data_IF_623683361117
#
_entry.id   IF_623683361117
#
_cell.length_a   1.000
_cell.length_b   1.000
_cell.length_c   1.000
_cell.angle_alpha   90.00
_cell.angle_beta   90.00
_cell.angle_gamma   90.00
#
_symmetry.space_group_name_H-M   'P 1'
#
loop_
_entity.id
_entity.type
_entity.pdbx_description
1 polymer ?
#
# COMPACT_ATOMS: atom_id res chain seq x y z
N UNK A 1 -51.76 26.20 7.48
CA UNK A 1 -53.32 27.01 7.13
C UNK A 1 -53.24 26.97 5.55
N UNK A 2 -54.26 27.22 5.22
CA UNK A 2 -55.17 27.72 3.59
C UNK A 2 -54.14 26.75 2.25
N UNK A 3 -55.07 25.64 2.25
CA UNK A 3 -56.09 24.93 1.56
C UNK A 3 -56.22 25.45 0.02
N UNK A 4 -56.20 23.98 -0.62
CA UNK A 4 -56.61 24.15 -2.48
C UNK A 4 -57.80 25.30 -2.75
N UNK A 5 -58.00 25.39 -3.25
CA UNK A 5 -58.86 24.99 -5.64
C UNK A 5 -58.75 25.60 -6.90
N UNK A 6 -58.53 25.34 -7.86
CA UNK A 6 -59.76 24.93 -8.22
C UNK A 6 -59.32 24.22 -9.58
N UNK A 7 -59.85 23.26 -10.35
CA UNK A 7 -60.33 22.49 -11.64
C UNK A 7 -60.97 23.48 -12.39
N UNK A 8 -60.60 23.92 -13.36
CA UNK A 8 -61.71 24.00 -14.50
C UNK A 8 -61.53 23.15 -15.76
N UNK A 9 -62.08 22.06 -16.16
CA UNK A 9 -62.28 21.39 -17.72
C UNK A 9 -63.47 22.05 -18.05
N UNK A 10 -63.91 22.20 -19.64
CA UNK A 10 -64.58 21.66 -20.03
C UNK A 10 -64.17 21.22 -21.40
N UNK A 11 -64.20 20.13 -22.16
CA UNK A 11 -65.33 19.28 -23.29
C UNK A 11 -64.44 20.27 -24.88
N UNK A 12 -64.58 19.07 -25.86
CA UNK A 12 -64.29 19.62 -27.58
C UNK A 12 -63.61 18.34 -28.18
N UNK A 13 -64.05 17.22 -28.18
CA UNK A 13 -63.81 16.48 -29.63
C UNK A 13 -64.11 17.01 -31.26
N UNK A 14 -63.02 16.48 -31.68
CA UNK A 14 -62.93 16.52 -32.93
C UNK A 14 -62.61 15.58 -33.80
N UNK A 15 -62.90 14.28 -34.23
CA UNK A 15 -62.40 13.65 -35.31
C UNK A 15 -61.91 14.08 -36.39
N UNK A 16 -60.81 13.70 -37.25
CA UNK A 16 -60.40 13.88 -38.62
C UNK A 16 -59.34 12.75 -38.25
N UNK A 17 -59.80 11.35 -38.90
CA UNK A 17 -59.28 10.98 -40.46
C UNK A 17 -58.20 10.45 -40.41
N UNK A 18 -58.27 9.09 -40.64
CA UNK A 18 -56.74 8.19 -41.13
C UNK A 18 -55.82 8.59 -42.05
N UNK A 19 -54.72 8.69 -41.70
CA UNK A 19 -53.69 8.61 -42.62
C UNK A 19 -52.42 7.79 -42.19
N UNK A 20 -52.43 6.58 -42.58
CA UNK A 20 -51.27 5.27 -42.39
C UNK A 20 -50.16 6.26 -43.31
N UNK A 21 -49.38 6.29 -42.65
CA UNK A 21 -48.50 6.62 -43.22
C UNK A 21 -46.72 5.98 -42.45
N UNK A 22 -46.37 4.67 -42.92
CA UNK A 22 -45.35 4.43 -42.27
C UNK A 22 -44.11 5.23 -42.21
N UNK A 23 -44.46 5.48 -40.33
CA UNK A 23 -43.06 5.63 -40.02
C UNK A 23 -42.39 4.29 -39.25
N UNK A 24 -41.34 3.40 -40.02
CA UNK A 24 -40.34 3.07 -39.67
C UNK A 24 -39.57 3.77 -38.87
N UNK A 25 -39.99 3.93 -37.34
CA UNK A 25 -39.12 4.66 -36.57
C UNK A 25 -38.23 3.56 -36.20
N UNK A 26 -36.92 3.73 -37.13
CA UNK A 26 -35.45 3.31 -36.48
C UNK A 26 -35.34 3.70 -35.15
N UNK A 27 -35.46 3.21 -34.39
CA UNK A 27 -35.21 4.03 -32.90
C UNK A 27 -33.79 4.01 -33.00
N UNK A 28 -33.03 4.66 -32.79
CA UNK A 28 -31.60 5.10 -32.18
C UNK A 28 -31.21 3.96 -31.86
N UNK A 29 -30.07 2.98 -31.92
CA UNK A 29 -29.57 1.82 -31.03
C UNK A 29 -29.37 2.19 -30.09
N UNK A 30 -29.65 1.59 -28.64
CA UNK A 30 -29.16 2.53 -27.36
C UNK A 30 -27.73 2.21 -26.97
N UNK A 31 -26.52 1.60 -27.92
CA UNK A 31 -25.59 1.47 -28.01
C UNK A 31 -24.50 2.93 -27.36
N UNK A 32 -24.83 4.18 -27.58
CA UNK A 32 -23.81 5.83 -27.41
C UNK A 32 -24.18 5.93 -25.66
N UNK A 33 -25.90 5.41 -25.25
CA UNK A 33 -26.19 5.67 -23.99
C UNK A 33 -25.35 4.66 -22.65
N UNK A 34 -25.13 3.45 -23.36
CA UNK A 34 -24.44 2.72 -22.65
C UNK A 34 -22.79 2.75 -22.00
N UNK A 35 -22.28 3.25 -23.73
CA UNK A 35 -20.55 3.68 -23.44
C UNK A 35 -20.75 4.91 -22.57
N UNK A 36 -21.33 5.65 -22.35
CA UNK A 36 -21.43 6.81 -21.61
C UNK A 36 -21.58 6.62 -20.60
N UNK A 37 -22.24 5.35 -19.49
CA UNK A 37 -22.31 5.14 -18.61
C UNK A 37 -21.23 4.22 -17.84
N UNK A 38 -20.52 3.47 -18.95
CA UNK A 38 -19.28 2.56 -18.61
C UNK A 38 -18.02 3.96 -18.44
N UNK A 39 -17.75 4.69 -18.91
CA UNK A 39 -16.59 5.82 -19.00
C UNK A 39 -17.24 6.70 -17.48
N UNK A 40 -18.16 6.73 -17.44
CA UNK A 40 -18.79 7.35 -16.16
C UNK A 40 -18.09 6.96 -15.03
N UNK A 41 -18.34 5.19 -14.42
CA UNK A 41 -17.80 4.30 -13.72
C UNK A 41 -16.55 4.49 -13.94
N UNK A 42 -15.81 4.54 -14.72
CA UNK A 42 -14.52 4.55 -14.92
C UNK A 42 -13.78 5.78 -14.04
N UNK A 43 -14.29 7.00 -14.90
CA UNK A 43 -14.03 7.96 -14.12
C UNK A 43 -14.10 8.30 -12.67
N UNK A 44 -15.17 7.84 -12.13
CA UNK A 44 -15.61 7.48 -10.39
C UNK A 44 -14.58 6.79 -9.82
N UNK A 45 -13.75 5.98 -10.51
CA UNK A 45 -12.91 4.91 -9.90
C UNK A 45 -11.38 5.55 -9.74
N UNK A 46 -11.27 6.23 -10.99
CA UNK A 46 -10.27 7.49 -11.35
C UNK A 46 -9.98 8.74 -10.09
N UNK A 47 -11.48 9.00 -9.69
CA UNK A 47 -11.56 9.39 -8.20
C UNK A 47 -11.42 9.41 -7.27
N UNK A 48 -11.74 8.11 -6.92
CA UNK A 48 -11.62 7.54 -5.74
C UNK A 48 -9.99 7.01 -5.61
N UNK A 49 -9.40 6.97 -6.47
CA UNK A 49 -8.01 6.92 -6.58
C UNK A 49 -7.04 8.31 -6.31
N UNK A 50 -7.77 9.11 -6.44
CA UNK A 50 -6.81 10.58 -6.65
C UNK A 50 -7.41 10.94 -4.92
N UNK A 51 -8.44 10.63 -4.65
CA UNK A 51 -8.40 10.90 -2.94
C UNK A 51 -7.92 10.28 -2.14
N UNK A 52 -7.59 9.21 -2.72
CA UNK A 52 -6.28 8.23 -1.84
C UNK A 52 -5.22 8.57 -1.63
N UNK A 53 -4.46 8.72 -3.00
CA UNK A 53 -3.24 9.76 -3.10
C UNK A 53 -3.28 10.91 -2.44
N UNK A 54 -4.37 11.39 -1.97
CA UNK A 54 -4.17 13.07 -1.22
C UNK A 54 -4.82 12.57 0.36
N UNK A 55 -4.68 11.22 0.01
CA UNK A 55 -4.80 10.59 1.87
C UNK A 55 -6.40 10.91 2.46
N UNK A 56 -7.31 11.69 1.71
CA UNK A 56 -8.56 11.80 1.77
C UNK A 56 -9.46 10.14 2.08
N UNK A 57 -9.21 9.48 2.72
CA UNK A 57 -9.50 7.81 2.54
C UNK A 57 -10.82 7.76 3.02
N UNK A 58 -12.02 8.43 3.44
CA UNK A 58 -13.13 8.88 3.64
C UNK A 58 -13.80 9.21 2.24
N UNK A 59 -13.55 10.12 1.72
CA UNK A 59 -14.15 10.33 0.75
C UNK A 59 -13.48 8.98 -0.75
N UNK A 60 -12.12 8.65 -0.98
CA UNK A 60 -12.00 7.22 -1.63
C UNK A 60 -12.92 6.39 -1.67
N UNK A 61 -13.29 5.52 -0.04
CA UNK A 61 -14.29 5.04 0.23
C UNK A 61 -15.74 5.19 -0.29
N UNK A 62 -16.31 6.41 -0.44
CA UNK A 62 -17.01 6.86 -0.67
C UNK A 62 -17.61 6.37 -1.95
N UNK A 63 -16.51 6.90 -3.21
CA UNK A 63 -16.34 6.82 -3.98
C UNK A 63 -16.12 5.20 -4.95
N UNK A 64 -15.51 4.29 -4.30
CA UNK A 64 -15.39 3.25 -4.10
C UNK A 64 -16.63 2.45 -4.17
N UNK A 65 -17.04 3.10 -3.37
CA UNK A 65 -18.62 2.31 -3.12
C UNK A 65 -19.63 2.61 -4.37
N UNK A 66 -19.49 3.40 -4.35
CA UNK A 66 -20.15 4.25 -5.91
C UNK A 66 -20.11 3.46 -6.94
N UNK A 67 -18.50 3.17 -7.14
CA UNK A 67 -18.17 2.60 -8.24
C UNK A 67 -19.10 1.14 -8.42
N UNK A 68 -18.54 0.71 -6.94
CA UNK A 68 -18.81 -1.07 -6.88
C UNK A 68 -21.04 -0.88 -6.87
N UNK A 69 -21.50 -0.21 -6.31
CA UNK A 69 -22.89 0.13 -6.55
C UNK A 69 -23.51 0.25 -8.27
N UNK A 70 -22.73 0.86 -9.37
CA UNK A 70 -22.99 1.10 -10.28
C UNK A 70 -22.39 0.00 -10.94
N UNK A 71 -21.17 -0.65 -10.81
CA UNK A 71 -21.08 -2.10 -11.88
C UNK A 71 -21.68 -3.26 -11.12
N UNK A 72 -22.79 -2.97 -9.95
CA UNK A 72 -24.13 -3.72 -9.66
C UNK A 72 -25.05 -3.66 -10.67
N UNK A 73 -25.39 -2.35 -10.61
CA UNK A 73 -26.58 -1.71 -11.34
C UNK A 73 -27.08 -1.95 -12.72
N UNK A 74 -25.31 -2.25 -13.19
CA UNK A 74 -25.14 -1.92 -14.93
C UNK A 74 -25.16 -3.51 -15.42
N UNK A 75 -24.66 -4.38 -14.59
CA UNK A 75 -24.17 -5.70 -14.64
C UNK A 75 -23.76 -6.27 -15.99
N UNK A 76 -22.46 -5.42 -16.31
CA UNK A 76 -21.92 -5.71 -17.99
C UNK A 76 -20.63 -6.47 -17.74
N UNK A 77 -20.12 -7.30 -18.05
CA UNK A 77 -18.72 -7.43 -18.29
C UNK A 77 -17.60 -6.51 -18.81
N UNK A 78 -17.85 -5.52 -19.63
CA UNK A 78 -17.14 -4.91 -19.54
C UNK A 78 -16.86 -3.92 -18.42
N UNK A 79 -17.18 -3.59 -17.26
CA UNK A 79 -16.70 -2.75 -16.12
C UNK A 79 -16.27 -4.34 -15.01
N UNK A 80 -15.83 -5.54 -15.74
CA UNK A 80 -15.13 -6.54 -14.50
C UNK A 80 -14.25 -5.42 -14.53
N UNK A 81 -13.20 -5.03 -14.96
CA UNK A 81 -12.26 -4.61 -14.30
C UNK A 81 -11.82 -3.78 -13.27
N UNK A 82 -13.08 -2.80 -14.03
CA UNK A 82 -12.96 -1.48 -13.06
C UNK A 82 -14.04 -1.74 -11.80
N UNK A 83 -14.63 -2.85 -11.60
CA UNK A 83 -15.57 -3.27 -10.60
C UNK A 83 -14.47 -4.38 -9.61
N UNK A 84 -13.65 -5.48 -10.26
CA UNK A 84 -12.61 -6.20 -9.47
C UNK A 84 -11.49 -4.93 -9.10
N UNK A 85 -11.00 -3.76 -9.49
CA UNK A 85 -10.39 -2.76 -8.86
C UNK A 85 -10.82 -2.13 -7.86
N UNK A 86 -12.05 -1.97 -8.00
CA UNK A 86 -12.89 -1.46 -6.96
C UNK A 86 -13.07 -2.42 -5.71
N UNK A 87 -13.73 -3.10 -5.96
CA UNK A 87 -13.28 -4.42 -4.39
C UNK A 87 -11.94 -4.54 -4.12
N UNK A 88 -10.97 -4.99 -4.71
CA UNK A 88 -10.02 -4.66 -4.06
C UNK A 88 -9.73 -3.20 -3.55
N UNK A 89 -9.78 -2.26 -3.90
CA UNK A 89 -9.69 -0.55 -3.36
C UNK A 89 -10.39 -0.66 -1.69
N UNK A 90 -11.97 -1.22 -1.93
CA UNK A 90 -12.43 -1.51 -0.33
C UNK A 90 -12.06 -1.79 0.52
N UNK A 91 -11.22 -3.17 0.61
CA UNK A 91 -10.42 -3.78 0.95
C UNK A 91 -9.27 -3.42 1.45
N UNK A 92 -8.65 -2.64 0.61
CA UNK A 92 -7.17 -2.02 1.01
C UNK A 92 -6.59 -0.47 1.51
N UNK A 93 -7.86 0.36 0.84
CA UNK A 93 -7.65 1.31 0.94
C UNK A 93 -7.75 1.87 2.86
N UNK A 94 -8.38 1.26 3.87
CA UNK A 94 -8.41 1.53 4.78
C UNK A 94 -7.76 0.66 5.90
N UNK A 95 -6.41 0.03 5.40
CA UNK A 95 -5.47 -1.21 5.98
C UNK A 95 -5.34 -0.24 7.48
N UNK A 96 -5.06 0.82 7.90
CA UNK A 96 -4.97 0.55 9.87
C UNK A 96 -5.78 0.61 10.50
N UNK A 97 -6.79 1.14 9.87
CA UNK A 97 -8.15 0.85 10.26
C UNK A 97 -8.80 -0.65 10.65
N UNK A 98 -8.81 -0.90 9.12
CA UNK A 98 -8.90 -2.75 9.09
C UNK A 98 -8.41 -3.57 10.12
N UNK A 99 -6.83 -3.41 10.44
CA UNK A 99 -5.62 -3.92 11.29
C UNK A 99 -6.54 -3.80 12.34
N UNK A 100 -6.55 -2.38 13.73
CA UNK A 100 -7.06 -1.55 14.22
C UNK A 100 -8.60 -2.65 14.85
N UNK A 101 -9.60 -2.30 13.72
CA UNK A 101 -10.73 -3.38 13.44
C UNK A 101 -10.52 -4.73 14.04
N UNK A 102 -9.56 -5.50 13.07
CA UNK A 102 -9.43 -6.68 13.17
C UNK A 102 -9.12 -7.62 14.20
N UNK A 103 -8.23 -6.31 15.15
CA UNK A 103 -7.57 -6.97 16.44
C UNK A 103 -8.39 -6.72 17.49
N UNK A 104 -9.86 -6.06 17.41
CA UNK A 104 -11.16 -6.21 18.16
C UNK A 104 -12.60 -6.56 17.58
N UNK A 105 -12.78 -7.41 16.26
CA UNK A 105 -13.37 -7.72 15.37
C UNK A 105 -14.04 -9.28 15.47
N UNK A 106 -15.59 -9.54 15.35
CA UNK A 106 -15.60 -10.60 15.21
C UNK A 106 -15.11 -11.29 14.14
N UNK A 107 -15.31 -12.93 13.57
CA UNK A 107 -14.43 -13.48 12.63
C UNK A 107 -15.38 -13.72 11.30
N UNK A 108 -16.69 -12.92 11.34
CA UNK A 108 -17.47 -12.37 10.21
C UNK A 108 -16.56 -11.38 9.28
N UNK A 109 -15.97 -10.83 9.90
CA UNK A 109 -15.65 -9.31 9.12
C UNK A 109 -14.63 -9.82 8.02
N UNK A 110 -13.80 -10.58 8.80
CA UNK A 110 -12.59 -10.92 7.69
C UNK A 110 -12.41 -12.08 6.81
N UNK A 111 -14.03 -12.95 6.98
CA UNK A 111 -14.69 -13.45 6.13
C UNK A 111 -15.56 -12.44 4.43
N UNK A 112 -15.90 -11.60 5.48
CA UNK A 112 -16.07 -10.74 4.17
C UNK A 112 -15.48 -10.03 3.32
N UNK A 113 -14.65 -9.88 4.15
CA UNK A 113 -13.02 -8.99 3.00
C UNK A 113 -12.80 -9.91 2.14
N UNK A 114 -12.29 -11.46 2.81
CA UNK A 114 -12.13 -12.37 1.65
C UNK A 114 -12.95 -12.47 1.09
N UNK A 115 -14.41 -12.81 0.92
CA UNK A 115 -15.45 -12.94 0.10
C UNK A 115 -15.01 -11.29 -1.28
N UNK A 116 -14.59 -10.08 -0.86
CA UNK A 116 -14.43 -9.06 -1.37
C UNK A 116 -12.82 -9.37 -2.18
N UNK A 117 -12.04 -9.91 -1.96
CA UNK A 117 -11.32 -10.46 -2.78
C UNK A 117 -11.38 -11.09 -3.91
N UNK A 118 -11.84 -11.96 -3.33
CA UNK A 118 -12.46 -13.37 -4.19
C UNK A 118 -13.77 -13.13 -5.47
N UNK A 119 -14.25 -11.98 -5.36
CA UNK A 119 -15.08 -11.51 -6.10
C UNK A 119 -14.46 -10.91 -7.04
N UNK A 120 -13.10 -10.15 -6.73
CA UNK A 120 -12.34 -9.50 -7.07
C UNK A 120 -11.25 -10.34 -8.11
N UNK A 121 -10.50 -10.94 -8.00
CA UNK A 121 -10.17 -12.27 -8.16
C UNK A 121 -10.83 -12.40 -9.63
N UNK A 122 -11.75 -12.88 -9.27
CA UNK A 122 -13.06 -13.43 -9.81
C UNK A 122 -13.48 -12.45 -11.74
N UNK A 123 -13.73 -11.30 -11.44
CA UNK A 123 -13.80 -10.15 -12.28
C UNK A 123 -12.29 -9.89 -12.81
N UNK A 124 -11.64 -10.26 -12.27
CA UNK A 124 -10.40 -9.44 -12.93
C UNK A 124 -9.57 -10.70 -13.92
N UNK A 125 -10.25 -11.99 -13.62
CA UNK A 125 -9.70 -13.20 -14.62
C UNK A 125 -10.65 -13.36 -15.92
N UNK A 126 -11.99 -12.89 -15.59
CA UNK A 126 -13.18 -12.14 -16.94
C UNK A 126 -13.01 -11.83 -17.65
N UNK A 127 -11.60 -10.30 -17.42
CA UNK A 127 -11.07 -9.69 -18.53
C UNK A 127 -10.78 -10.26 -19.74
N UNK A 128 -10.81 -9.93 -20.96
CA UNK A 128 -10.97 -10.27 -22.24
C UNK A 128 -9.43 -10.22 -22.56
N UNK A 129 -9.02 -8.90 -21.82
CA UNK A 129 -7.86 -8.11 -22.68
C UNK A 129 -7.12 -7.91 -21.08
N UNK A 130 -6.27 -8.78 -20.85
CA UNK A 130 -5.24 -8.62 -19.65
C UNK A 130 -4.54 -7.54 -19.94
N UNK A 131 -4.46 -6.42 -19.37
CA UNK A 131 -3.49 -5.32 -19.20
C UNK A 131 -3.00 -5.39 -18.34
N UNK A 132 -1.79 -4.23 -18.24
CA UNK A 132 -0.79 -4.38 -17.13
C UNK A 132 -1.48 -4.16 -15.61
N UNK A 133 -2.54 -3.07 -15.72
CA UNK A 133 -3.53 -3.10 -14.76
C UNK A 133 -4.28 -4.15 -14.14
N UNK A 134 -4.78 -4.71 -15.35
CA UNK A 134 -5.85 -6.12 -14.87
C UNK A 134 -4.24 -6.75 -14.21
N UNK A 135 -3.69 -6.86 -14.67
CA UNK A 135 -2.80 -8.37 -14.31
C UNK A 135 -2.21 -7.82 -12.58
N UNK A 136 -1.60 -6.70 -12.68
CA UNK A 136 -1.09 -5.95 -10.93
C UNK A 136 -2.88 -6.21 -9.91
N UNK A 137 -3.64 -5.81 -10.16
CA UNK A 137 -4.23 -5.88 -9.31
C UNK A 137 -5.21 -7.05 -8.87
N UNK A 138 -5.14 -7.91 -9.88
CA UNK A 138 -5.29 -9.54 -10.05
C UNK A 138 -4.14 -10.06 -8.86
N UNK A 139 -2.34 -10.14 -9.26
CA UNK A 139 -1.81 -10.18 -8.28
C UNK A 139 -1.85 -9.60 -6.76
N UNK A 140 -2.21 -8.57 -7.00
CA UNK A 140 -2.60 -7.65 -5.39
C UNK A 140 -3.91 -8.07 -4.48
N UNK A 141 -4.82 -8.80 -5.65
CA UNK A 141 -5.98 -8.98 -4.62
C UNK A 141 -5.57 -10.37 -4.24
N UNK A 142 -4.63 -11.10 -4.73
CA UNK A 142 -4.77 -12.44 -4.69
C UNK A 142 -3.55 -12.42 -3.29
N UNK A 143 -2.52 -11.58 -3.29
CA UNK A 143 -1.73 -11.60 -2.34
C UNK A 143 -2.15 -11.27 -0.89
N UNK A 144 -2.94 -9.99 -0.94
CA UNK A 144 -3.68 -9.20 -0.26
C UNK A 144 -4.78 -10.64 0.56
N UNK A 145 -5.96 -11.60 -0.10
CA UNK A 145 -6.16 -12.38 0.21
C UNK A 145 -5.10 -13.76 1.33
N UNK A 146 -4.82 -14.02 0.74
CA UNK A 146 -3.35 -14.55 1.15
C UNK A 146 -2.83 -14.04 2.53
N UNK A 147 -2.42 -12.80 2.73
CA UNK A 147 -2.03 -12.13 3.84
C UNK A 147 -2.65 -12.44 5.12
N UNK A 148 -4.79 -12.08 4.43
CA UNK A 148 -5.64 -12.02 5.54
C UNK A 148 -5.69 -13.53 6.07
N UNK A 149 -5.63 -14.79 4.70
CA UNK A 149 -5.88 -15.46 5.70
C UNK A 149 -4.47 -16.45 6.27
N UNK A 150 -3.10 -16.01 5.98
CA UNK A 150 -2.31 -16.60 6.54
C UNK A 150 -1.22 -17.47 6.02
N UNK A 151 -1.52 -17.41 4.47
CA UNK A 151 -1.53 -18.50 3.83
C UNK A 151 -0.59 -17.97 2.81
N UNK A 152 0.43 -17.26 2.72
CA UNK A 152 1.47 -16.92 1.55
C UNK A 152 1.93 -17.52 1.07
N UNK A 153 1.71 -18.15 -0.37
CA UNK A 153 2.54 -18.73 -1.64
C UNK A 153 2.65 -17.86 -2.58
N UNK A 154 3.59 -17.38 -2.79
CA UNK A 154 4.20 -16.16 -3.99
C UNK A 154 4.50 -16.94 -5.54
N UNK A 155 4.31 -17.86 -5.10
CA UNK A 155 4.65 -18.74 -6.73
C UNK A 155 3.49 -18.12 -7.95
N UNK A 156 2.01 -17.83 -7.18
CA UNK A 156 1.22 -17.77 -8.32
C UNK A 156 1.33 -16.43 -8.21
N UNK A 157 1.82 -15.47 -7.58
CA UNK A 157 1.90 -14.01 -7.30
C UNK A 157 3.17 -13.74 -8.88
N UNK A 158 4.04 -14.62 -8.49
CA UNK A 158 5.28 -14.01 -8.75
C UNK A 158 5.21 -14.76 -10.44
N UNK A 159 3.99 -15.76 -10.87
CA UNK A 159 3.74 -15.91 -12.32
C UNK A 159 2.56 -15.38 -12.87
N UNK A 160 1.73 -14.67 -11.70
CA UNK A 160 1.19 -13.27 -12.66
C UNK A 160 1.74 -12.24 -12.89
N UNK A 161 2.59 -11.79 -12.37
CA UNK A 161 3.39 -10.19 -12.20
C UNK A 161 4.65 -10.43 -12.87
N UNK A 162 4.74 -11.95 -13.41
CA UNK A 162 5.73 -11.97 -14.41
C UNK A 162 5.45 -11.39 -15.89
N UNK A 163 4.00 -11.35 -15.82
CA UNK A 163 3.74 -10.87 -17.83
C UNK A 163 3.31 -9.31 -17.21
N UNK A 164 3.42 -8.25 -16.40
CA UNK A 164 4.10 -6.89 -16.03
C UNK A 164 4.53 -6.18 -17.02
N UNK A 165 5.04 -5.84 -17.74
CA UNK A 165 5.75 -4.99 -18.68
C UNK A 165 6.57 -4.04 -17.96
N UNK A 166 6.06 -3.38 -16.79
CA UNK A 166 7.20 -2.74 -15.80
C UNK A 166 6.65 -3.64 -14.26
N UNK A 167 7.55 -3.71 -13.34
CA UNK A 167 7.32 -4.34 -11.85
C UNK A 167 7.76 -3.29 -11.15
N UNK A 168 7.91 -2.08 -11.50
CA UNK A 168 8.40 -1.27 -10.00
C UNK A 168 7.06 -1.30 -9.38
N UNK A 169 5.65 -0.92 -9.63
CA UNK A 169 4.60 -0.91 -8.74
C UNK A 169 4.06 -2.35 -7.93
N UNK A 170 4.50 -3.45 -8.71
CA UNK A 170 4.11 -4.77 -7.86
C UNK A 170 5.43 -4.64 -6.64
N UNK A 171 6.83 -4.19 -6.76
CA UNK A 171 7.72 -4.41 -5.98
C UNK A 171 7.11 -2.78 -4.66
N UNK A 172 6.64 -1.97 -5.25
CA UNK A 172 6.30 -0.98 -4.66
C UNK A 172 5.10 -1.56 -3.36
N UNK A 173 3.86 -2.47 -3.97
CA UNK A 173 2.78 -3.46 -3.32
C UNK A 173 3.56 -4.14 -2.50
N UNK A 174 4.55 -4.77 -2.65
CA UNK A 174 4.81 -6.20 -1.62
C UNK A 174 5.53 -5.67 -0.54
N UNK A 175 6.78 -4.22 -0.68
CA UNK A 175 6.87 -3.66 0.32
C UNK A 175 6.31 -2.97 1.22
N UNK A 176 5.03 -1.94 0.81
CA UNK A 176 4.16 -1.62 1.36
C UNK A 176 2.92 -2.50 2.26
N UNK A 177 2.98 -4.05 1.65
CA UNK A 177 2.34 -5.08 2.34
C UNK A 177 2.97 -5.38 3.32
N UNK A 178 4.80 -5.65 3.60
CA UNK A 178 5.23 -5.82 4.63
C UNK A 178 5.06 -4.54 5.82
N UNK A 179 4.97 -3.39 5.04
CA UNK A 179 5.36 -2.01 5.90
C UNK A 179 3.79 -2.08 6.57
N UNK A 180 2.53 -2.53 6.65
CA UNK A 180 0.95 -2.69 7.27
C UNK A 180 1.15 -3.70 7.99
N UNK A 181 1.82 -4.88 7.46
CA UNK A 181 1.53 -6.56 7.85
C UNK A 181 2.93 -6.95 8.63
N UNK A 182 3.18 -6.09 10.06
CA UNK A 182 4.14 -6.56 10.98
C UNK A 182 4.07 -8.40 11.29
N UNK A 183 2.38 -8.92 11.31
CA UNK A 183 1.90 -10.19 11.93
C UNK A 183 2.29 -11.35 10.88
N UNK A 184 2.95 -10.97 9.39
CA UNK A 184 3.66 -11.94 8.92
C UNK A 184 4.62 -12.81 9.22
N UNK A 185 4.22 -14.18 9.08
CA UNK A 185 5.33 -15.38 9.10
C UNK A 185 7.00 -14.60 8.63
N UNK A 186 7.58 -15.43 9.71
CA UNK A 186 9.01 -14.93 9.48
C UNK A 186 9.66 -14.91 7.86
N UNK A 187 9.33 -15.93 7.47
CA UNK A 187 9.45 -16.50 5.95
C UNK A 187 8.68 -15.98 4.43
N UNK A 188 7.41 -15.75 4.88
CA UNK A 188 6.95 -15.07 4.21
C UNK A 188 6.95 -13.53 3.79
N UNK A 189 7.40 -13.05 5.12
CA UNK A 189 7.98 -11.52 5.39
C UNK A 189 9.10 -10.93 4.21
N UNK A 190 10.36 -12.22 5.22
CA UNK A 190 11.37 -12.36 3.96
C UNK A 190 10.85 -12.88 2.04
N UNK A 191 10.26 -13.49 2.14
CA UNK A 191 10.01 -14.19 0.24
C UNK A 191 9.38 -12.52 -0.07
N UNK A 192 8.50 -11.93 0.85
CA UNK A 192 7.93 -10.75 -0.35
C UNK A 192 8.80 -9.44 -0.10
N UNK A 193 9.83 -9.34 0.50
CA UNK A 193 10.63 -8.49 0.09
C UNK A 193 11.85 -8.66 -0.54
N UNK A 194 12.35 -9.86 -0.58
CA UNK A 194 13.44 -10.81 -1.88
C UNK A 194 12.70 -10.98 -3.65
N UNK A 195 11.23 -11.04 -3.34
CA UNK A 195 10.69 -10.77 -4.76
C UNK A 195 10.62 -9.35 -5.11
N UNK A 196 10.62 -7.78 -4.28
CA UNK A 196 10.22 -6.87 -4.28
C UNK A 196 11.79 -6.71 -4.90
N UNK A 197 12.74 -6.62 -4.10
CA UNK A 197 13.83 -6.74 -4.89
C UNK A 197 14.47 -7.19 -6.10
N UNK A 198 14.09 -8.38 -6.15
CA UNK A 198 14.18 -9.00 -7.59
C UNK A 198 13.65 -8.16 -8.58
N UNK A 199 12.23 -8.01 -8.54
CA UNK A 199 11.30 -7.30 -9.51
C UNK A 199 11.90 -5.79 -9.66
N UNK A 200 12.64 -5.02 -8.58
CA UNK A 200 13.33 -3.58 -8.60
C UNK A 200 14.59 -3.67 -9.55
N UNK A 201 15.24 -4.61 -9.25
CA UNK A 201 16.51 -4.83 -9.99
C UNK A 201 16.08 -4.89 -11.13
N UNK A 202 14.79 -5.74 -12.15
CA UNK A 202 14.69 -6.04 -13.42
C UNK A 202 13.81 -4.73 -14.01
N UNK A 203 13.57 -3.69 -13.00
CA UNK A 203 12.46 -2.55 -13.44
C UNK A 203 13.66 -1.58 -14.75
N UNK A 204 13.11 -1.07 -15.75
CA UNK A 204 13.64 -0.51 -16.48
C UNK A 204 14.00 0.71 -15.37
N UNK A 205 13.26 1.59 -15.00
CA UNK A 205 13.39 2.63 -14.02
C UNK A 205 14.42 2.46 -12.44
N UNK A 206 15.36 2.14 -12.41
CA UNK A 206 16.01 1.50 -10.97
C UNK A 206 15.66 2.80 -10.06
N UNK A 207 14.44 2.23 -9.52
CA UNK A 207 13.95 2.64 -8.55
C UNK A 207 14.55 2.15 -6.86
N UNK A 208 16.01 3.20 -7.02
CA UNK A 208 16.98 2.88 -6.24
C UNK A 208 16.36 3.18 -4.76
N UNK A 209 15.44 3.99 -4.26
CA UNK A 209 14.34 4.27 -3.12
C UNK A 209 13.74 3.09 -2.50
N UNK A 210 12.76 2.28 -3.35
CA UNK A 210 12.26 0.77 -3.29
C UNK A 210 13.06 0.37 -2.93
N UNK A 211 14.55 -0.11 -3.73
CA UNK A 211 15.82 -1.27 -3.42
C UNK A 211 16.30 -0.63 -2.03
N UNK A 212 16.62 0.58 -1.77
CA UNK A 212 17.22 0.99 -0.74
C UNK A 212 16.12 0.81 0.85
N UNK A 213 14.94 0.63 0.93
CA UNK A 213 13.62 0.62 1.88
C UNK A 213 13.48 -1.20 1.82
N UNK A 214 13.60 -1.61 0.53
CA UNK A 214 13.61 -3.61 0.97
C UNK A 214 14.76 -3.61 1.67
N UNK A 215 15.67 -3.37 1.33
CA UNK A 215 17.07 -3.38 1.84
C UNK A 215 16.86 -3.55 3.22
N UNK A 216 16.77 -2.01 4.23
CA UNK A 216 16.54 -1.66 5.02
C UNK A 216 15.83 -2.62 6.07
N UNK A 217 14.75 -2.98 5.21
CA UNK A 217 13.61 -3.70 6.01
C UNK A 217 13.78 -4.99 6.44
N UNK A 218 14.81 -5.50 5.37
CA UNK A 218 15.45 -6.52 5.61
C UNK A 218 16.62 -6.78 6.66
N UNK A 219 17.64 -5.78 6.62
CA UNK A 219 18.58 -5.82 7.41
C UNK A 219 18.00 -5.52 8.77
N UNK A 220 16.67 -4.78 9.36
CA UNK A 220 15.90 -4.10 10.22
C UNK A 220 15.87 -5.48 11.31
N UNK A 221 14.76 -6.25 10.35
CA UNK A 221 14.17 -7.40 10.97
C UNK A 221 15.14 -8.23 10.96
N UNK A 222 16.05 -8.56 10.41
CA UNK A 222 16.92 -9.81 10.45
C UNK A 222 17.66 -9.17 12.03
N UNK A 223 18.13 -7.92 12.02
CA UNK A 223 18.78 -7.36 13.48
C UNK A 223 18.25 -7.57 15.03
N UNK A 224 16.06 -7.42 14.75
CA UNK A 224 16.06 -7.77 16.01
C UNK A 224 15.72 -9.54 15.90
N UNK A 225 15.34 -10.14 15.28
CA UNK A 225 15.90 -11.72 15.21
C UNK A 225 17.09 -11.88 15.71
N UNK A 226 17.93 -11.58 15.41
CA UNK A 226 19.27 -11.69 16.31
C UNK A 226 19.05 -11.35 17.84
N UNK A 227 18.46 -10.42 18.09
CA UNK A 227 18.97 -9.42 19.29
C UNK A 227 17.91 -11.31 20.11
N UNK A 228 16.72 -11.36 19.63
CA UNK A 228 15.70 -12.45 19.86
C UNK A 228 17.08 -13.79 20.05
N UNK A 229 18.00 -14.03 19.34
CA UNK A 229 18.13 -15.41 19.35
C UNK A 229 19.89 -15.58 19.91
N UNK A 230 20.26 -16.91 19.69
CA UNK A 230 21.71 -17.12 20.34
C UNK A 230 22.60 -17.15 19.07
N UNK A 231 22.66 -16.57 17.63
CA UNK A 231 23.04 -16.99 16.42
C UNK A 231 23.56 -16.03 15.43
N UNK A 232 24.11 -14.55 16.85
CA UNK A 232 24.36 -13.67 16.67
C UNK A 232 25.18 -13.22 14.93
N UNK A 233 26.44 -14.30 15.21
CA UNK A 233 27.61 -14.39 14.65
C UNK A 233 27.31 -14.69 12.69
N UNK A 234 26.01 -15.15 12.83
CA UNK A 234 25.72 -15.86 11.05
C UNK A 234 24.89 -14.65 10.71
N UNK A 235 24.05 -13.88 11.25
CA UNK A 235 22.90 -13.07 10.82
C UNK A 235 23.71 -11.34 10.90
N UNK A 236 24.87 -11.15 11.47
CA UNK A 236 25.77 -9.96 11.76
C UNK A 236 26.12 -10.10 10.67
N UNK A 237 26.93 -10.48 9.33
CA UNK A 237 27.01 -10.45 8.19
C UNK A 237 26.16 -9.81 6.99
N UNK A 238 25.16 -10.99 7.04
CA UNK A 238 23.81 -10.89 6.51
C UNK A 238 22.94 -9.33 6.60
N UNK A 239 22.83 -8.93 7.90
CA UNK A 239 22.68 -7.92 8.32
C UNK A 239 23.73 -6.69 7.77
N UNK A 240 24.86 -6.63 8.11
CA UNK A 240 25.55 -5.23 7.70
C UNK A 240 25.62 -5.48 6.05
N UNK A 241 25.64 -6.86 5.14
CA UNK A 241 25.45 -6.86 3.76
C UNK A 241 24.24 -5.89 3.34
N UNK A 242 23.04 -6.40 4.23
CA UNK A 242 21.65 -5.58 4.03
C UNK A 242 21.92 -3.97 3.70
N UNK A 243 22.38 -3.60 5.35
CA UNK A 243 22.41 -2.03 5.15
C UNK A 243 23.43 -1.66 4.42
N UNK A 244 24.36 -2.09 3.95
CA UNK A 244 25.54 -1.19 3.25
C UNK A 244 24.84 -1.07 1.86
N UNK A 245 23.50 -2.01 1.20
CA UNK A 245 23.00 -2.05 0.05
C UNK A 245 22.11 -0.94 -0.02
N UNK A 246 21.27 -1.08 1.14
CA UNK A 246 20.59 0.38 1.45
C UNK A 246 20.88 1.84 1.55
N UNK A 247 22.20 1.91 2.16
CA UNK A 247 23.45 3.42 1.90
C UNK A 247 23.54 3.35 0.60
N UNK A 248 24.20 2.26 -0.40
CA UNK A 248 24.90 2.23 -1.38
C UNK A 248 23.77 2.96 -2.25
N UNK A 249 22.06 2.44 -2.23
CA UNK A 249 20.80 2.67 -2.99
C UNK A 249 20.68 4.08 -2.41
N UNK A 250 20.36 4.73 -1.12
CA UNK A 250 20.39 5.66 -0.51
C UNK A 250 21.47 7.01 -1.45
N UNK A 251 22.36 6.66 -1.04
CA UNK A 251 23.95 7.50 -1.58
C UNK A 251 23.37 7.50 -3.27
N UNK A 252 22.84 7.26 -3.85
CA UNK A 252 22.79 7.34 -5.16
C UNK A 252 22.02 8.41 -5.98
N UNK A 253 20.90 7.96 -4.75
CA UNK A 253 19.83 8.84 -4.91
C UNK A 253 19.80 10.70 -4.14
N UNK A 254 21.19 10.05 -3.56
CA UNK A 254 21.69 11.69 -2.96
C UNK A 254 22.03 12.61 -3.20
N UNK A 255 22.38 12.65 -4.81
CA UNK A 255 23.05 13.24 -5.59
C UNK A 255 22.18 14.69 -6.34
N UNK A 256 20.88 14.28 -6.23
CA UNK A 256 19.77 15.45 -6.28
C UNK A 256 19.05 15.81 -5.06
N UNK A 257 19.17 16.85 -4.57
CA UNK A 257 18.26 17.43 -3.48
C UNK A 257 17.43 16.54 -2.22
N UNK A 258 18.03 15.85 -1.68
CA UNK A 258 17.69 15.53 -0.51
C UNK A 258 16.65 16.02 0.32
N UNK A 259 15.45 15.88 1.23
CA UNK A 259 14.94 16.62 2.08
C UNK A 259 15.52 16.20 3.42
N UNK A 260 14.66 16.34 4.55
CA UNK A 260 15.19 16.22 6.23
C UNK A 260 14.72 14.85 6.41
N UNK A 261 13.81 14.31 5.91
CA UNK A 261 13.73 12.77 6.80
C UNK A 261 14.39 11.96 5.76
N UNK A 262 15.08 12.35 4.33
CA UNK A 262 16.01 11.08 3.88
C UNK A 262 17.44 11.37 4.56
N UNK A 263 17.65 12.97 4.90
CA UNK A 263 18.61 13.11 4.97
C UNK A 263 19.01 11.82 6.80
N UNK A 264 17.72 11.75 7.94
CA UNK A 264 17.68 11.59 8.96
C UNK A 264 17.82 9.98 8.45
N UNK A 265 17.21 9.15 7.55
CA UNK A 265 17.01 8.02 7.33
C UNK A 265 18.89 7.65 6.79
N UNK A 266 19.26 8.04 6.12
CA UNK A 266 21.05 8.38 6.18
C UNK A 266 21.69 8.11 6.84
N UNK A 267 21.36 9.18 8.06
CA UNK A 267 21.99 8.90 9.29
C UNK A 267 21.82 7.88 10.03
N UNK A 268 20.73 7.58 9.84
CA UNK A 268 20.50 6.24 10.95
C UNK A 268 20.99 4.80 10.52
N UNK A 269 21.27 4.64 8.74
CA UNK A 269 21.64 3.72 8.01
C UNK A 269 23.34 4.06 8.79
N UNK A 270 23.68 4.83 8.97
CA UNK A 270 25.47 4.86 9.12
C UNK A 270 25.59 4.91 10.44
N UNK A 271 24.78 4.94 11.57
CA UNK A 271 24.80 4.57 12.98
C UNK A 271 24.58 3.13 13.08
N UNK A 272 23.42 2.58 12.42
CA UNK A 272 23.47 0.95 12.33
C UNK A 272 24.88 0.52 11.60
N UNK A 273 25.11 0.81 10.63
CA UNK A 273 26.11 0.22 10.03
C UNK A 273 27.91 0.45 10.91
N UNK A 274 27.99 1.65 11.81
CA UNK A 274 28.83 2.04 12.83
C UNK A 274 28.73 0.75 14.13
N UNK A 275 27.82 0.50 14.21
CA UNK A 275 27.44 -0.33 15.69
C UNK A 275 27.90 -1.88 15.43
N UNK A 276 27.77 -1.89 13.72
CA UNK A 276 28.21 -3.15 13.20
C UNK A 276 29.38 -3.63 13.53
N UNK A 277 29.92 -2.88 12.92
CA UNK A 277 31.46 -2.98 12.68
C UNK A 277 32.25 -3.70 13.59
N UNK A 278 32.94 -4.23 13.59
CA UNK A 278 34.33 -5.15 13.99
C UNK A 278 35.92 -4.01 14.42
N UNK A 279 35.53 -3.37 13.66
CA UNK A 279 37.04 -2.62 13.26
C UNK A 279 36.33 -1.40 13.59
N UNK A 280 37.15 -0.72 14.65
CA UNK A 280 37.20 0.80 15.47
C UNK A 280 37.38 1.51 14.16
N UNK A 281 38.39 1.58 13.46
CA UNK A 281 38.39 2.50 12.00
C UNK A 281 36.96 2.55 11.55
N UNK A 282 36.68 1.29 10.82
CA UNK A 282 35.45 1.73 10.17
C UNK A 282 33.90 2.30 11.03
N UNK A 283 34.09 1.85 12.00
CA UNK A 283 32.66 2.07 13.61
C UNK A 283 33.00 3.68 13.13
N UNK A 284 34.12 4.60 13.67
CA UNK A 284 34.35 6.01 13.69
C UNK A 284 34.18 6.78 12.30
N UNK A 285 34.52 6.03 10.70
CA UNK A 285 34.03 6.48 9.74
C UNK A 285 32.27 6.26 9.70
N UNK A 286 31.96 5.26 9.61
CA UNK A 286 30.32 5.21 10.05
C UNK A 286 29.49 6.19 10.86
N UNK A 287 30.03 6.56 11.84
CA UNK A 287 29.11 7.37 12.87
C UNK A 287 29.51 9.08 12.92
N UNK A 288 31.04 9.28 12.05
CA UNK A 288 31.39 10.48 11.26
C UNK A 288 30.56 10.85 10.19
N UNK A 289 29.90 9.69 9.51
CA UNK A 289 29.02 10.36 8.40
C UNK A 289 27.30 10.09 8.96
N UNK A 290 27.18 9.69 9.98
CA UNK A 290 25.76 9.53 10.60
C UNK A 290 25.24 11.42 11.33
N UNK A 291 26.47 11.55 11.81
CA UNK A 291 26.51 12.68 12.47
C UNK A 291 26.54 13.77 11.18
N UNK A 292 27.45 13.72 10.35
CA UNK A 292 27.24 14.49 8.53
C UNK A 292 25.46 14.76 8.13
N UNK A 293 25.30 13.55 7.84
CA UNK A 293 23.67 13.63 7.33
C UNK A 293 23.10 14.37 8.36
N UNK A 294 22.74 13.67 9.42
CA UNK A 294 21.96 14.61 10.75
C UNK A 294 21.79 15.88 10.89
N UNK A 295 23.20 16.38 10.63
CA UNK A 295 23.60 17.93 10.46
C UNK A 295 23.35 18.66 9.63
N UNK A 296 23.40 17.62 7.89
CA UNK A 296 22.32 18.59 6.89
C UNK A 296 21.05 18.11 7.28
N UNK A 297 20.46 17.32 7.98
CA UNK A 297 18.99 17.94 8.18
C UNK A 297 18.77 18.91 9.06
N UNK A 298 19.53 19.56 9.63
CA UNK A 298 18.84 20.78 10.59
C UNK A 298 18.57 19.93 11.76
N UNK A 299 19.44 18.64 12.10
CA UNK A 299 18.86 18.28 13.78
C UNK A 299 20.47 18.53 13.96
N UNK A 300 20.93 19.00 14.79
CA UNK A 300 22.34 19.74 15.49
C UNK A 300 21.85 18.78 16.62
N UNK A 301 22.22 17.15 16.83
CA UNK A 301 22.58 16.30 17.58
C UNK A 301 24.03 16.91 18.42
N UNK A 302 23.69 17.90 18.97
CA UNK A 302 24.79 18.52 20.08
C UNK A 302 25.05 17.16 20.90
N UNK A 303 26.32 15.91 20.61
CA UNK A 303 26.49 15.28 21.44
C UNK A 303 28.04 15.18 20.40
N UNK A 304 28.82 15.32 21.40
CA UNK A 304 30.76 14.88 21.32
C UNK A 304 30.84 13.89 20.53
N UNK A 305 31.53 13.79 19.66
CA UNK A 305 31.54 12.43 18.87
C UNK A 305 31.50 11.02 19.72
N UNK A 306 32.46 11.06 21.24
CA UNK A 306 31.85 10.15 22.30
C UNK A 306 31.00 9.86 22.89
N UNK A 307 29.80 10.87 22.95
CA UNK A 307 28.35 11.18 23.79
C UNK A 307 27.52 10.73 22.51
N UNK A 308 27.85 11.09 21.16
CA UNK A 308 27.31 10.47 19.85
C UNK A 308 26.65 8.86 19.69
N UNK A 309 28.34 8.23 19.56
CA UNK A 309 28.50 6.85 19.71
C UNK A 309 27.76 6.22 21.17
N UNK A 310 28.05 6.83 22.22
CA UNK A 310 27.33 6.06 23.37
C UNK A 310 25.97 6.56 23.60
N UNK A 311 25.46 6.94 22.32
CA UNK A 311 23.91 7.25 22.50
C UNK A 311 23.40 6.41 21.69
N UNK A 312 24.12 6.24 21.00
CA UNK A 312 23.35 5.02 19.72
C UNK A 312 23.69 3.39 20.03
N UNK A 313 24.99 3.64 20.75
CA UNK A 313 25.11 2.10 21.00
C UNK A 313 24.12 2.44 22.65
N UNK A 314 23.87 3.16 23.42
CA UNK A 314 22.49 2.94 24.19
C UNK A 314 21.43 2.44 24.47
N UNK A 315 21.23 3.25 22.58
CA UNK A 315 19.71 3.33 22.31
C UNK A 315 19.64 1.80 22.01
N UNK A 316 20.67 1.40 20.51
CA UNK A 316 20.62 -0.21 20.25
C UNK A 316 20.08 -1.23 21.75
N UNK A 317 20.84 -0.98 22.78
CA UNK A 317 20.80 -1.63 24.08
C UNK A 317 20.25 -1.14 24.95
N UNK A 318 19.20 -0.45 24.44
CA UNK A 318 18.32 0.06 24.97
C UNK A 318 16.75 -0.38 24.44
N UNK A 319 16.75 -1.54 23.95
CA UNK A 319 15.20 -2.38 24.32
C UNK A 319 15.25 -2.97 25.31
N UNK A 320 15.26 -1.92 26.64
CA UNK A 320 15.49 -2.46 27.82
C UNK A 320 13.72 -2.75 28.32
N UNK A 321 13.40 -3.49 27.98
CA UNK A 321 12.11 -4.42 28.45
C UNK A 321 11.20 -3.27 29.43
N UNK A 322 10.32 -2.96 29.24
CA UNK A 322 9.61 -2.18 30.46
C UNK A 322 9.06 -3.48 31.35
N UNK A 323 10.21 -3.31 32.21
CA UNK A 323 9.51 -4.38 33.23
C UNK A 323 8.55 -3.22 33.70
N UNK A 324 7.19 -3.83 33.40
CA UNK A 324 6.08 -3.31 34.19
C UNK A 324 6.30 -3.63 35.79
N UNK A 325 6.91 -2.47 36.34
CA UNK A 325 7.14 -2.31 37.87
C UNK A 325 5.42 -1.40 37.94
N UNK A 326 4.59 -2.37 38.00
CA UNK A 326 3.46 -2.36 38.62
C UNK A 326 2.92 -0.95 38.60
N UNK A 327 1.19 -0.68 38.25
CA UNK A 327 0.20 0.26 38.46
C UNK A 327 0.33 1.19 37.37
N UNK A 328 -0.98 0.93 36.36
CA UNK A 328 -1.84 1.97 36.31
C UNK A 328 -2.56 2.51 36.99
N UNK A 329 -2.37 4.04 37.49
CA UNK A 329 -3.86 4.36 37.56
C UNK A 329 -3.43 5.63 36.54
N UNK A 330 -4.56 5.73 35.38
CA UNK A 330 -5.17 6.34 34.69
C UNK A 330 -4.72 7.58 33.94
N UNK A 331 -4.55 8.02 32.67
CA UNK A 331 -4.99 9.36 32.25
C UNK A 331 -3.68 9.31 31.06
N UNK A 332 -4.47 9.35 29.41
CA UNK A 332 -3.80 9.98 28.54
C UNK A 332 -2.33 10.10 27.88
N UNK A 333 -1.81 9.08 27.47
CA UNK A 333 -0.40 8.73 26.82
C UNK A 333 -0.38 8.70 25.25
N UNK A 334 -0.57 10.37 24.71
CA UNK A 334 -0.11 10.37 23.13
C UNK A 334 1.57 9.59 23.12
N UNK A 335 1.45 8.61 22.65
CA UNK A 335 3.05 8.27 21.54
C UNK A 335 3.39 8.82 20.69
N UNK A 336 4.52 10.16 20.75
CA UNK A 336 5.38 10.28 19.59
C UNK A 336 6.36 9.34 19.17
N UNK A 337 5.81 8.62 17.86
CA UNK A 337 7.28 7.47 17.77
C UNK A 337 7.72 8.95 16.79
N UNK A 338 9.10 8.70 17.28
CA UNK A 338 10.34 9.48 16.22
C UNK A 338 10.72 8.14 15.41
#
# INVERSE_FOLDING_TARGET
MVEDAKRKKPMGLKKKKDQESENKKLKPEPVEEEENEIETVEALLETALAYYDEQDIENALNYVRAVIHECNRLDTEMLDKTYGQALFCLVTFDVPSVYEYYANTEPSIKEEHVGFLDLAVEKLISVKEIDDDSTFYLGAAILRKMVLMNQIDLSKIKEIWSKLSDKSRASSFLIKTCENDLDLPNDSYMSCLNLAIEYLEESSEKDRFGLANAHLMIGTYLQDYAEAGENEDKETKLIIDNFEKAFDCFKYVCDEDLDEDDLLLLAEICANLGCMQPNESDRKNFYSKASHYSKLAGQELELDDEDFVNSFERRINKVDVIKTGKKSSCGKSSIIVI
#
